data_IF_946677959003
#
_entry.id   IF_946677959003
#
_cell.length_a   1.000
_cell.length_b   1.000
_cell.length_c   1.000
_cell.angle_alpha   90.00
_cell.angle_beta   90.00
_cell.angle_gamma   90.00
#
_symmetry.space_group_name_H-M   'P 1'
#
loop_
_entity.id
_entity.type
_entity.pdbx_description
1 polymer ?
#
# COMPACT_ATOMS: atom_id res chain seq x y z
N UNK A 1 -72.38 31.57 -43.32
CA UNK A 1 -71.60 30.67 -43.36
C UNK A 1 -70.26 31.46 -42.40
N UNK A 2 -70.08 30.54 -41.19
CA UNK A 2 -69.41 30.31 -39.84
C UNK A 2 -68.36 28.97 -40.13
N UNK A 3 -67.03 29.28 -40.95
CA UNK A 3 -65.87 28.32 -40.86
C UNK A 3 -65.27 28.51 -39.42
N UNK A 4 -65.44 27.17 -38.33
CA UNK A 4 -64.89 27.07 -37.28
C UNK A 4 -63.54 26.08 -37.81
N UNK A 5 -62.29 26.91 -37.88
CA UNK A 5 -61.06 26.30 -38.04
C UNK A 5 -60.86 25.54 -36.57
N UNK A 6 -60.75 24.03 -36.19
CA UNK A 6 -59.95 23.52 -35.42
C UNK A 6 -58.60 23.36 -35.56
N UNK A 7 -58.09 24.00 -34.64
CA UNK A 7 -56.64 24.02 -34.45
C UNK A 7 -55.77 22.74 -33.75
N UNK A 8 -55.83 21.79 -33.84
CA UNK A 8 -55.28 20.40 -33.63
C UNK A 8 -53.47 20.80 -33.11
N UNK A 9 -53.20 21.27 -31.97
CA UNK A 9 -52.07 20.97 -31.39
C UNK A 9 -51.37 19.93 -31.37
N UNK A 10 -50.76 19.87 -31.60
CA UNK A 10 -49.87 18.42 -31.70
C UNK A 10 -48.97 18.55 -30.73
N UNK A 11 -48.82 18.40 -29.34
CA UNK A 11 -48.31 18.30 -28.46
C UNK A 11 -47.14 17.41 -28.56
N UNK A 12 -45.79 17.58 -28.82
CA UNK A 12 -44.70 16.67 -28.78
C UNK A 12 -44.15 16.75 -27.31
N UNK A 13 -44.33 15.15 -27.10
CA UNK A 13 -43.91 14.71 -25.56
C UNK A 13 -42.15 14.71 -25.86
N UNK A 14 -41.89 16.21 -25.28
CA UNK A 14 -40.37 16.17 -24.77
C UNK A 14 -40.11 14.69 -23.75
N UNK A 15 -40.00 13.86 -24.51
CA UNK A 15 -39.46 12.52 -23.51
C UNK A 15 -37.72 13.42 -23.28
N UNK A 16 -37.95 13.53 -21.24
CA UNK A 16 -37.03 13.26 -20.72
C UNK A 16 -35.30 12.64 -21.19
N UNK A 17 -34.38 13.20 -22.05
CA UNK A 17 -33.60 12.76 -22.07
C UNK A 17 -32.56 11.82 -21.09
N UNK A 18 -32.47 10.81 -21.11
CA UNK A 18 -31.70 10.10 -20.01
C UNK A 18 -30.05 10.46 -19.96
N UNK A 19 -29.88 11.20 -18.91
CA UNK A 19 -28.53 11.26 -18.27
C UNK A 19 -27.38 10.30 -19.11
N UNK A 20 -26.41 10.98 -19.76
CA UNK A 20 -25.70 10.20 -20.25
C UNK A 20 -24.79 9.01 -19.08
N UNK A 21 -25.77 7.50 -19.76
CA UNK A 21 -24.38 6.44 -18.61
C UNK A 21 -23.15 6.96 -18.80
N UNK A 22 -22.46 7.20 -18.05
CA UNK A 22 -21.18 7.57 -17.93
C UNK A 22 -20.59 5.87 -17.67
N UNK A 23 -19.88 5.55 -19.20
CA UNK A 23 -19.32 4.68 -19.37
C UNK A 23 -18.63 4.16 -18.34
N UNK A 24 -17.91 3.20 -17.59
CA UNK A 24 -16.82 3.52 -16.95
C UNK A 24 -15.64 2.80 -17.43
N UNK A 25 -14.37 3.18 -17.21
CA UNK A 25 -13.07 3.32 -17.72
C UNK A 25 -13.11 1.94 -18.27
N UNK A 26 -12.42 1.32 -19.62
CA UNK A 26 -11.85 0.85 -19.82
C UNK A 26 -10.99 -0.06 -18.69
N UNK A 27 -10.76 -1.00 -17.93
CA UNK A 27 -9.59 -1.29 -17.42
C UNK A 27 -8.27 -2.39 -18.40
N UNK A 28 -7.55 -1.35 -18.59
CA UNK A 28 -6.12 -2.30 -19.61
C UNK A 28 -6.01 -3.35 -18.48
N UNK A 29 -5.42 -4.83 -19.28
CA UNK A 29 -5.18 -6.02 -18.65
C UNK A 29 -3.48 -5.73 -17.63
N UNK A 30 -3.44 -5.78 -16.46
CA UNK A 30 -2.36 -5.92 -16.06
C UNK A 30 -1.49 -7.39 -16.39
N UNK A 31 -0.55 -7.30 -16.53
CA UNK A 31 0.55 -8.70 -17.13
C UNK A 31 0.87 -9.86 -15.73
N UNK A 32 0.28 -8.91 -14.34
CA UNK A 32 0.66 -9.78 -13.28
C UNK A 32 -0.26 -10.59 -13.06
N UNK A 33 -0.10 -11.76 -12.55
CA UNK A 33 -0.89 -13.36 -12.16
C UNK A 33 -1.93 -13.25 -11.05
N UNK A 34 -1.73 -11.98 -10.23
CA UNK A 34 -2.95 -11.71 -9.14
C UNK A 34 -2.41 -10.74 -8.77
N UNK A 35 -4.03 -10.31 -8.85
CA UNK A 35 -3.88 -8.78 -8.82
C UNK A 35 -5.29 -7.88 -7.98
N UNK A 36 -5.43 -6.50 -7.06
CA UNK A 36 -6.63 -6.17 -7.01
C UNK A 36 -6.32 -4.30 -6.35
N UNK A 37 -6.99 -3.59 -7.30
CA UNK A 37 -6.88 -2.34 -6.62
C UNK A 37 -8.62 -2.45 -5.87
N UNK A 38 -8.63 -1.33 -4.77
CA UNK A 38 -9.30 -1.20 -3.46
C UNK A 38 -9.44 0.37 -3.46
N UNK A 39 -10.47 0.56 -3.23
CA UNK A 39 -11.08 2.47 -2.57
C UNK A 39 -11.34 2.35 -1.21
N UNK A 40 -10.13 2.61 -0.37
CA UNK A 40 -10.27 2.62 0.77
C UNK A 40 -11.65 3.68 1.39
N UNK A 41 -11.80 4.71 1.05
CA UNK A 41 -12.75 5.45 1.22
C UNK A 41 -14.11 5.54 0.87
N UNK A 42 -14.52 4.73 0.18
CA UNK A 42 -15.76 4.37 -0.15
C UNK A 42 -16.30 2.79 0.24
N UNK A 43 -15.06 1.79 1.02
CA UNK A 43 -14.91 -0.32 1.14
C UNK A 43 -15.30 -1.03 -0.06
N UNK A 44 -14.77 -0.29 -0.96
CA UNK A 44 -15.14 -0.82 -2.18
C UNK A 44 -14.04 -1.66 -3.07
N UNK A 45 -14.04 -2.77 -3.54
CA UNK A 45 -12.61 -3.78 -4.63
C UNK A 45 -13.65 -3.10 -5.80
N UNK A 46 -12.75 -2.25 -6.66
CA UNK A 46 -12.94 -1.71 -8.07
C UNK A 46 -12.75 -2.71 -8.79
N UNK A 47 -11.55 -3.36 -8.98
CA UNK A 47 -11.16 -4.35 -9.89
C UNK A 47 -10.11 -5.22 -9.00
N UNK A 48 -10.35 -6.83 -9.86
CA UNK A 48 -9.25 -8.06 -8.75
C UNK A 48 -9.31 -8.78 -10.42
N UNK A 49 -8.08 -9.22 -9.76
CA UNK A 49 -8.26 -10.94 -10.98
C UNK A 49 -7.25 -11.97 -9.75
N UNK A 50 -7.80 -13.01 -9.94
CA UNK A 50 -6.90 -14.35 -8.90
C UNK A 50 -6.69 -13.85 -7.70
N UNK A 51 -7.53 -13.01 -6.93
CA UNK A 51 -7.20 -12.52 -5.49
C UNK A 51 -7.12 -13.68 -4.18
N UNK A 52 -7.69 -15.07 -4.93
CA UNK A 52 -7.73 -15.90 -3.23
C UNK A 52 -6.58 -17.31 -4.03
N UNK A 53 -5.79 -16.65 -4.78
CA UNK A 53 -4.61 -18.02 -5.33
C UNK A 53 -3.40 -17.65 -4.12
N UNK A 54 -3.35 -18.67 -3.52
CA UNK A 54 -1.87 -18.62 -2.93
C UNK A 54 -0.43 -18.66 -3.80
N UNK A 55 0.33 -17.46 -3.14
CA UNK A 55 1.65 -17.26 -4.23
C UNK A 55 2.87 -17.07 -3.00
N UNK A 56 4.06 -16.99 -3.39
CA UNK A 56 5.08 -16.37 -2.27
C UNK A 56 4.48 -14.82 -2.29
N UNK A 57 5.34 -14.10 -1.65
CA UNK A 57 5.12 -12.72 -1.63
C UNK A 57 5.72 -11.31 -1.09
N UNK A 58 6.92 -12.46 -1.36
CA UNK A 58 9.04 -11.96 -1.07
C UNK A 58 8.89 -10.99 -0.46
N UNK A 59 9.35 -9.67 0.03
CA UNK A 59 9.50 -8.65 1.03
C UNK A 59 8.33 -8.26 1.26
N UNK A 60 7.32 -8.21 0.45
CA UNK A 60 5.69 -7.48 1.29
C UNK A 60 5.22 -7.96 2.51
N UNK A 61 5.93 -9.32 2.99
CA UNK A 61 6.33 -10.22 4.38
C UNK A 61 6.76 -9.10 5.22
N UNK A 62 7.28 -8.10 5.10
CA UNK A 62 8.04 -7.06 5.69
C UNK A 62 6.90 -6.32 6.38
N UNK A 63 5.93 -5.95 6.19
CA UNK A 63 4.75 -4.98 6.81
C UNK A 63 4.18 -6.06 7.90
N UNK A 64 4.13 -7.41 7.80
CA UNK A 64 3.54 -8.42 8.85
C UNK A 64 4.46 -7.83 9.54
N UNK A 65 5.97 -7.53 9.14
CA UNK A 65 7.29 -7.66 10.33
C UNK A 65 7.12 -6.14 10.98
N UNK A 66 7.03 -5.21 10.07
CA UNK A 66 6.91 -3.75 10.99
C UNK A 66 5.37 -3.86 11.93
N UNK A 67 4.26 -4.12 11.56
CA UNK A 67 2.94 -4.72 12.81
C UNK A 67 3.47 -5.23 13.70
N UNK A 68 3.72 -6.38 13.99
CA UNK A 68 4.52 -6.74 15.26
C UNK A 68 5.32 -6.48 15.86
N UNK A 69 6.49 -5.92 15.13
CA UNK A 69 7.55 -4.87 15.78
C UNK A 69 6.42 -3.64 16.50
N UNK A 70 5.43 -3.10 16.01
CA UNK A 70 5.00 -2.17 16.52
C UNK A 70 3.99 -2.33 17.81
N UNK A 71 3.49 -4.04 17.78
CA UNK A 71 2.85 -4.32 18.73
C UNK A 71 3.63 -4.31 20.03
N UNK A 72 4.73 -4.89 19.72
CA UNK A 72 5.45 -6.00 20.67
C UNK A 72 6.60 -5.02 21.38
N UNK A 73 7.06 -4.38 20.98
CA UNK A 73 8.75 -3.06 21.25
C UNK A 73 7.86 -1.95 21.20
N UNK A 74 9.21 -0.70 21.50
CA UNK A 74 9.29 0.28 21.53
C UNK A 74 9.85 1.11 20.57
N UNK A 75 10.34 2.22 19.85
CA UNK A 75 10.56 2.61 18.60
C UNK A 75 11.91 3.00 19.36
N UNK A 76 12.72 3.24 20.44
CA UNK A 76 13.70 3.81 21.04
C UNK A 76 14.15 2.72 21.60
N UNK A 77 13.40 1.18 21.90
CA UNK A 77 14.74 0.50 22.41
C UNK A 77 15.70 0.32 21.46
N UNK A 78 16.64 -0.48 22.14
CA UNK A 78 17.93 -0.69 21.66
C UNK A 78 18.13 -2.73 20.94
N UNK A 79 18.19 -2.52 19.91
CA UNK A 79 18.30 -4.19 19.11
C UNK A 79 20.03 -4.38 18.74
N UNK A 80 20.40 -4.81 19.89
CA UNK A 80 21.67 -5.81 18.80
C UNK A 80 21.41 -6.44 18.05
N UNK A 81 22.77 -5.71 16.89
CA UNK A 81 22.78 -6.57 15.77
C UNK A 81 23.53 -8.83 16.31
N UNK A 82 22.79 -9.91 15.67
CA UNK A 82 23.51 -10.63 15.83
C UNK A 82 24.50 -11.24 14.84
N UNK A 83 25.28 -11.77 14.69
CA UNK A 83 25.99 -12.77 13.35
C UNK A 83 24.86 -13.26 12.42
N UNK A 84 23.98 -14.26 12.99
CA UNK A 84 22.51 -14.06 12.08
C UNK A 84 22.14 -13.39 11.18
N UNK A 85 21.42 -11.97 12.03
CA UNK A 85 21.23 -11.14 11.36
C UNK A 85 21.96 -10.13 10.53
N UNK A 86 23.21 -9.82 10.73
CA UNK A 86 24.15 -9.51 9.54
C UNK A 86 24.88 -10.54 8.85
N UNK A 87 24.36 -11.62 8.89
CA UNK A 87 24.76 -12.27 7.30
C UNK A 87 23.80 -13.60 6.82
N UNK A 88 22.39 -12.84 6.86
CA UNK A 88 21.44 -13.41 6.26
C UNK A 88 21.47 -13.14 4.80
N UNK A 89 22.37 -11.97 4.15
CA UNK A 89 22.23 -11.70 2.94
C UNK A 89 21.20 -11.27 1.88
N UNK A 90 21.38 -10.32 0.78
CA UNK A 90 19.65 -9.98 -0.31
C UNK A 90 19.80 -8.72 0.59
N UNK A 91 19.71 -7.47 -0.33
CA UNK A 91 18.52 -6.73 0.16
C UNK A 91 18.78 -6.08 1.46
N UNK A 92 19.97 -5.61 2.17
CA UNK A 92 20.43 -5.34 3.58
C UNK A 92 20.96 -3.69 3.05
N UNK A 93 21.26 -3.48 4.59
CA UNK A 93 21.42 -2.00 4.71
C UNK A 93 22.64 -2.18 5.49
N UNK A 94 23.45 -3.27 5.91
CA UNK A 94 25.08 -3.37 5.76
C UNK A 94 25.19 -3.26 7.50
N UNK A 95 24.10 -3.95 8.39
CA UNK A 95 24.13 -4.29 9.56
C UNK A 95 25.56 -5.30 10.07
N UNK A 96 26.42 -4.33 11.00
CA UNK A 96 27.60 -5.63 11.68
C UNK A 96 26.89 -6.22 12.98
N UNK A 97 27.23 -7.27 12.86
CA UNK A 97 27.27 -7.85 14.61
C UNK A 97 27.99 -6.89 15.85
N UNK A 98 27.03 -6.73 16.65
CA UNK A 98 27.82 -6.02 17.88
C UNK A 98 26.98 -4.81 17.43
N UNK A 99 27.01 -4.07 16.51
CA UNK A 99 26.27 -3.14 16.52
C UNK A 99 24.96 -2.61 17.30
N UNK A 100 24.21 -1.64 18.20
CA UNK A 100 23.17 -0.89 18.62
C UNK A 100 22.08 -0.32 17.70
N UNK A 101 21.05 -0.99 17.60
CA UNK A 101 20.40 0.57 16.13
C UNK A 101 18.67 0.10 17.36
N UNK A 102 18.91 1.25 17.12
CA UNK A 102 17.38 1.67 17.48
C UNK A 102 16.37 0.62 16.69
N UNK A 103 14.95 0.41 17.25
CA UNK A 103 13.96 -0.19 16.89
C UNK A 103 13.35 0.46 15.51
N UNK A 104 13.31 1.61 15.90
CA UNK A 104 12.96 3.01 14.76
C UNK A 104 14.12 2.87 12.92
N UNK A 105 15.35 3.17 13.76
CA UNK A 105 16.37 3.10 12.54
C UNK A 105 16.36 1.42 11.99
N UNK A 106 15.93 0.37 12.69
CA UNK A 106 16.09 -0.89 11.74
C UNK A 106 14.51 -1.05 10.73
N UNK A 107 13.30 -0.25 11.43
CA UNK A 107 11.84 0.01 10.71
C UNK A 107 12.09 0.59 9.61
N UNK A 108 12.88 1.34 9.41
CA UNK A 108 12.99 2.42 8.53
C UNK A 108 13.92 1.35 7.43
N UNK A 109 15.13 1.04 7.83
CA UNK A 109 15.46 0.41 7.10
C UNK A 109 14.87 -0.89 6.29
N UNK A 110 13.85 -1.32 6.96
CA UNK A 110 12.75 -2.14 6.35
C UNK A 110 12.06 -1.54 4.94
N UNK A 111 11.75 -0.46 5.79
CA UNK A 111 10.43 0.06 5.07
C UNK A 111 11.40 1.14 3.70
N UNK A 112 12.23 1.19 3.91
CA UNK A 112 13.17 2.35 2.62
C UNK A 112 13.88 0.81 1.81
N UNK A 113 14.91 0.02 2.57
CA UNK A 113 15.54 -0.67 1.54
C UNK A 113 15.03 -1.95 1.80
N UNK A 114 14.41 -2.56 2.21
CA UNK A 114 13.92 -3.76 2.39
C UNK A 114 14.69 -4.94 3.07
N UNK A 115 15.62 -4.09 3.85
CA UNK A 115 16.36 -4.63 4.86
C UNK A 115 16.40 -5.67 5.53
N UNK A 116 17.10 -6.96 5.12
CA UNK A 116 16.48 -8.55 5.07
C UNK A 116 17.73 -8.42 6.56
N UNK A 117 18.82 -8.10 6.61
CA UNK A 117 19.13 -8.12 8.10
C UNK A 117 18.70 -7.29 9.08
N UNK A 118 17.86 -6.06 8.64
CA UNK A 118 16.91 -5.45 9.69
C UNK A 118 15.93 -6.62 10.31
N UNK A 119 15.26 -6.82 9.31
CA UNK A 119 14.19 -8.17 9.68
C UNK A 119 14.21 -9.44 10.72
N UNK A 120 16.04 -9.92 10.23
CA UNK A 120 16.35 -10.61 11.62
C UNK A 120 16.78 -9.87 12.81
N UNK A 121 17.07 -9.44 13.03
CA UNK A 121 17.79 -8.04 14.41
C UNK A 121 16.45 -8.04 15.02
N UNK A 122 15.17 -7.83 14.35
CA UNK A 122 14.27 -7.29 14.93
C UNK A 122 13.20 -8.38 15.35
N UNK A 123 13.55 -9.55 14.77
CA UNK A 123 12.94 -10.95 15.30
C UNK A 123 13.35 -11.68 16.20
N UNK A 124 14.70 -11.83 16.44
CA UNK A 124 15.59 -11.86 17.45
C UNK A 124 15.58 -11.04 18.73
N UNK A 125 15.19 -9.89 18.35
CA UNK A 125 15.38 -9.07 20.05
C UNK A 125 13.76 -8.61 19.99
N UNK A 126 12.59 -9.55 19.76
CA UNK A 126 11.37 -8.86 20.47
C UNK A 126 10.74 -10.79 19.98
N UNK A 127 11.58 -11.77 19.67
CA UNK A 127 10.67 -13.38 19.52
C UNK A 127 12.12 -13.98 20.44
N UNK A 128 12.87 -14.03 20.55
CA UNK A 128 14.36 -14.56 20.90
C UNK A 128 14.55 -15.32 19.51
N UNK A 129 14.16 -15.59 18.87
CA UNK A 129 14.49 -16.15 17.41
C UNK A 129 13.38 -15.93 16.32
N UNK A 130 14.12 -16.24 14.90
CA UNK A 130 13.29 -16.04 13.85
C UNK A 130 12.23 -16.77 13.42
N UNK A 131 12.10 -18.26 14.23
CA UNK A 131 11.03 -19.33 14.36
C UNK A 131 9.90 -18.53 15.49
N UNK A 132 10.42 -18.15 16.35
CA UNK A 132 9.54 -17.60 17.43
C UNK A 132 8.87 -16.45 17.06
N UNK A 133 9.48 -15.42 15.97
CA UNK A 133 9.12 -14.40 15.48
C UNK A 133 8.14 -14.69 14.33
N UNK A 134 7.96 -15.67 13.35
CA UNK A 134 7.13 -16.32 12.46
C UNK A 134 6.07 -16.81 13.23
N UNK A 135 6.11 -17.27 14.24
CA UNK A 135 4.69 -17.48 15.23
C UNK A 135 3.73 -16.41 15.70
N UNK A 136 4.22 -15.02 15.88
CA UNK A 136 3.78 -14.23 16.02
C UNK A 136 3.16 -13.41 15.11
N UNK A 137 3.79 -13.49 13.75
CA UNK A 137 3.40 -13.08 12.30
C UNK A 137 2.28 -13.81 11.67
N UNK A 138 2.18 -15.48 12.20
CA UNK A 138 1.15 -16.01 11.98
C UNK A 138 -0.29 -15.84 13.16
N UNK A 139 0.00 -15.86 14.20
CA UNK A 139 -0.97 -14.75 15.17
C UNK A 139 -1.98 -13.89 15.27
N UNK A 140 -0.97 -12.91 14.43
CA UNK A 140 -1.28 -11.81 13.80
C UNK A 140 -2.11 -12.35 12.69
N UNK A 141 -1.82 -12.46 11.51
CA UNK A 141 -2.44 -12.81 10.33
C UNK A 141 -4.05 -13.54 10.74
N UNK A 142 -4.27 -14.27 11.58
CA UNK A 142 -5.08 -14.97 12.19
C UNK A 142 -5.99 -14.23 12.78
N UNK A 143 -5.47 -13.20 13.62
CA UNK A 143 -5.95 -11.72 14.00
C UNK A 143 -6.90 -10.82 13.01
N UNK A 144 -6.35 -10.55 12.08
CA UNK A 144 -6.60 -10.18 10.89
C UNK A 144 -7.30 -10.46 9.88
N UNK A 145 -7.80 -12.25 9.68
CA UNK A 145 -8.13 -13.10 8.95
C UNK A 145 -8.07 -12.99 7.63
N UNK A 146 -6.52 -13.07 7.74
CA UNK A 146 -5.85 -13.54 6.58
C UNK A 146 -5.80 -15.15 6.48
N UNK A 147 -6.60 -15.77 5.67
CA UNK A 147 -7.22 -17.47 6.19
C UNK A 147 -6.09 -18.30 4.99
N UNK A 148 -5.29 -17.32 3.99
CA UNK A 148 -4.24 -17.94 3.19
C UNK A 148 -3.40 -17.20 2.90
N UNK A 149 -2.43 -16.72 4.25
CA UNK A 149 -1.41 -16.81 4.53
C UNK A 149 -0.91 -17.55 5.16
N UNK A 150 0.54 -18.15 5.54
CA UNK A 150 1.58 -18.56 6.86
C UNK A 150 2.53 -17.42 6.37
N UNK A 151 3.45 -17.30 7.39
CA UNK A 151 4.92 -16.82 7.45
C UNK A 151 5.52 -17.53 7.83
N UNK A 152 6.74 -17.89 7.41
CA UNK A 152 7.96 -18.70 8.01
C UNK A 152 8.90 -17.85 8.29
N UNK A 153 9.41 -16.59 8.01
CA UNK A 153 10.59 -15.67 8.07
C UNK A 153 9.93 -14.09 8.10
N UNK A 154 10.78 -13.62 8.43
CA UNK A 154 10.42 -12.00 8.90
C UNK A 154 10.50 -11.11 7.56
N UNK A 155 11.66 -11.66 6.39
CA UNK A 155 11.77 -10.90 5.76
C UNK A 155 11.62 -11.44 4.23
N UNK A 156 11.02 -12.79 4.25
CA UNK A 156 9.99 -13.26 2.30
C UNK A 156 11.20 -13.44 1.59
N UNK A 157 12.26 -14.12 2.31
CA UNK A 157 12.49 -14.79 1.30
C UNK A 157 12.29 -16.38 0.77
N UNK A 158 12.37 -17.05 0.05
CA UNK A 158 11.39 -17.90 -0.49
C UNK A 158 11.54 -19.13 0.26
N UNK A 159 10.82 -20.38 1.24
CA UNK A 159 11.04 -21.15 2.25
C UNK A 159 9.46 -21.31 2.04
N UNK A 160 9.65 -23.57 2.10
CA UNK A 160 8.28 -24.00 2.43
C UNK A 160 7.36 -23.38 2.78
N UNK A 161 5.90 -23.56 2.46
CA UNK A 161 4.66 -22.86 3.75
C UNK A 161 5.08 -21.50 3.87
N UNK A 162 5.85 -20.57 3.34
CA UNK A 162 5.45 -19.10 3.32
C UNK A 162 4.88 -18.92 2.08
N UNK A 163 3.16 -18.61 2.21
CA UNK A 163 2.85 -18.52 1.19
C UNK A 163 1.48 -16.68 1.35
N UNK A 164 0.98 -16.49 0.98
CA UNK A 164 -0.30 -15.59 1.22
C UNK A 164 -0.69 -14.78 -0.42
N UNK A 165 -2.20 -14.38 -0.21
CA UNK A 165 -3.31 -14.20 -1.17
C UNK A 165 -3.17 -12.86 -1.47
N UNK A 166 -3.65 -12.03 -2.79
CA UNK A 166 -3.50 -10.42 -3.10
C UNK A 166 -4.87 -10.02 -2.05
N UNK A 167 -5.51 -10.98 -1.65
CA UNK A 167 -7.02 -10.67 -0.70
C UNK A 167 -6.17 -10.45 1.13
N UNK A 168 -5.92 -11.24 1.20
CA UNK A 168 -4.47 -11.34 2.50
C UNK A 168 -3.38 -9.95 2.49
N UNK A 169 -2.88 -9.88 1.42
CA UNK A 169 -1.96 -8.42 1.12
C UNK A 169 -2.48 -7.13 1.22
N UNK A 170 -4.09 -7.29 0.85
CA UNK A 170 -4.96 -5.89 0.90
C UNK A 170 -5.40 -5.87 2.26
N UNK A 171 -5.87 -6.80 2.83
CA UNK A 171 -5.85 -6.83 4.58
C UNK A 171 -4.81 -6.48 5.28
N UNK A 172 -3.51 -7.18 5.13
CA UNK A 172 -2.27 -6.11 5.60
C UNK A 172 -2.04 -5.03 5.10
N UNK A 173 -2.33 -4.88 3.80
CA UNK A 173 -2.33 -3.40 3.68
C UNK A 173 -2.89 -2.33 4.11
N UNK A 174 -4.33 -2.60 4.44
CA UNK A 174 -5.14 -1.76 5.34
C UNK A 174 -4.78 -1.72 6.85
N UNK A 175 -4.06 -2.67 7.08
CA UNK A 175 -3.70 -2.38 8.93
C UNK A 175 -2.48 -1.32 8.89
N UNK A 176 -1.60 -1.81 7.57
CA UNK A 176 -0.92 -1.10 7.73
C UNK A 176 -0.71 0.52 7.66
N UNK A 177 -1.51 1.30 6.64
CA UNK A 177 -2.05 2.03 6.04
C UNK A 177 -3.07 2.81 7.50
N UNK A 178 -3.83 1.88 8.28
CA UNK A 178 -4.15 2.80 9.90
C UNK A 178 -2.99 2.89 10.15
N UNK A 179 -2.00 2.21 10.36
CA UNK A 179 -0.91 2.72 11.54
C UNK A 179 0.28 3.66 10.94
N UNK A 180 -0.08 5.17 12.06
CA UNK A 180 0.65 6.10 11.73
C UNK A 180 2.09 6.31 11.61
N UNK A 181 2.72 5.62 12.24
CA UNK A 181 4.17 4.73 11.76
C UNK A 181 4.58 4.35 10.59
N UNK A 182 3.27 2.92 10.35
CA UNK A 182 4.42 2.85 8.98
C UNK A 182 3.96 3.60 7.90
N UNK A 183 2.91 4.83 7.59
CA UNK A 183 2.28 5.48 6.71
C UNK A 183 3.79 6.70 6.70
N UNK A 184 4.39 7.10 8.08
CA UNK A 184 5.54 7.94 7.97
C UNK A 184 7.01 7.00 7.53
N UNK A 185 7.46 5.86 7.89
CA UNK A 185 8.30 5.33 7.06
C UNK A 185 8.01 5.12 5.82
N UNK A 186 6.98 4.73 5.06
CA UNK A 186 6.92 4.09 3.71
C UNK A 186 6.71 5.43 2.94
N UNK A 187 6.55 7.04 3.48
CA UNK A 187 6.57 7.71 3.05
C UNK A 187 8.51 8.66 2.64
N UNK A 188 9.03 7.98 3.18
CA UNK A 188 10.07 8.00 3.51
C UNK A 188 10.93 7.94 1.73
N UNK A 189 11.46 8.93 1.26
CA UNK A 189 12.25 8.27 0.11
C UNK A 189 13.70 8.02 -0.07
N UNK A 190 14.45 9.16 0.91
CA UNK A 190 15.67 8.93 0.94
C UNK A 190 16.36 9.02 2.82
N UNK A 191 17.14 8.45 3.00
CA UNK A 191 17.68 8.11 4.35
C UNK A 191 18.84 8.00 4.32
N UNK A 192 19.54 8.56 5.31
CA UNK A 192 20.84 8.52 5.87
C UNK A 192 21.00 8.02 6.92
N UNK A 193 21.70 6.73 7.35
CA UNK A 193 21.89 5.69 8.76
C UNK A 193 23.49 6.12 8.98
N UNK A 194 23.89 6.42 9.93
CA UNK A 194 25.30 6.09 10.63
C UNK A 194 25.73 5.76 9.65
N UNK A 195 27.47 5.64 9.80
CA UNK A 195 28.55 5.11 8.92
C UNK A 195 28.76 4.06 9.54
N UNK A 196 28.96 2.96 8.45
CA UNK A 196 30.02 2.50 9.22
C UNK A 196 30.89 1.71 10.14
N UNK A 197 30.68 1.13 11.45
CA UNK A 197 31.69 1.54 12.27
C UNK A 197 32.94 0.77 12.36
N UNK A 198 33.06 -0.02 10.92
CA UNK A 198 34.24 -0.77 10.69
C UNK A 198 35.37 -0.03 9.42
N UNK A 199 34.37 0.49 8.69
CA UNK A 199 34.77 1.11 7.09
C UNK A 199 34.81 2.72 7.26
N UNK A 200 33.91 3.11 8.35
CA UNK A 200 33.66 4.46 8.21
C UNK A 200 33.02 4.94 6.64
N UNK A 201 32.40 4.19 6.04
CA UNK A 201 31.68 4.48 4.58
C UNK A 201 30.30 4.66 5.34
N UNK A 202 29.58 5.71 4.16
CA UNK A 202 27.96 6.04 4.53
C UNK A 202 27.60 4.83 4.30
N UNK A 203 26.04 5.14 5.20
CA UNK A 203 25.30 4.26 4.75
C UNK A 203 23.69 5.13 4.43
N UNK A 204 23.97 5.19 2.84
CA UNK A 204 22.47 6.13 2.53
C UNK A 204 21.69 4.59 1.99
N UNK A 205 19.74 5.06 1.97
CA UNK A 205 19.33 4.33 1.33
C UNK A 205 18.28 5.31 0.63
N UNK A 206 17.64 4.57 -0.49
CA UNK A 206 16.57 5.46 -1.56
C UNK A 206 15.38 4.32 -1.41
N UNK A 207 13.95 4.77 -1.14
CA UNK A 207 13.02 4.24 -1.12
C UNK A 207 12.92 2.76 -2.57
N UNK A 208 13.05 1.78 -2.07
CA UNK A 208 12.39 0.78 -3.31
C UNK A 208 11.08 1.18 -3.95
N UNK A 209 10.23 1.72 -3.43
CA UNK A 209 8.86 1.68 -4.27
C UNK A 209 9.16 2.73 -5.57
N UNK A 210 9.79 2.75 -6.43
CA UNK A 210 9.90 4.00 -7.26
C UNK A 210 8.59 5.07 -7.66
N UNK A 211 7.26 4.53 -7.86
CA UNK A 211 6.00 5.20 -7.63
C UNK A 211 6.28 6.57 -6.86
N UNK A 212 6.67 6.40 -5.49
CA UNK A 212 6.75 6.94 -4.24
C UNK A 212 7.35 8.69 -5.10
N UNK A 213 6.68 10.03 -5.15
CA UNK A 213 7.13 10.85 -6.02
C UNK A 213 7.24 10.85 -7.69
N UNK A 214 6.93 9.82 -8.33
CA UNK A 214 6.44 9.91 -9.48
C UNK A 214 5.44 9.69 -10.00
N UNK A 215 4.54 8.70 -9.14
CA UNK A 215 3.28 8.67 -9.61
C UNK A 215 2.21 9.58 -8.55
N UNK A 216 1.29 10.62 -8.82
CA UNK A 216 0.23 11.21 -8.20
C UNK A 216 -0.35 10.55 -7.12
N UNK A 217 -0.18 11.12 -6.01
CA UNK A 217 -0.95 10.28 -4.80
C UNK A 217 0.20 9.42 -4.20
N UNK A 218 0.24 8.49 -4.84
CA UNK A 218 1.10 7.44 -4.00
C UNK A 218 1.74 7.98 -2.96
N UNK A 219 2.20 7.02 -1.62
CA UNK A 219 2.36 7.32 -0.30
C UNK A 219 3.15 6.17 0.11
N UNK A 220 3.60 5.53 -0.51
CA UNK A 220 4.11 4.23 -0.14
C UNK A 220 4.01 2.52 -0.28
N UNK A 221 4.07 2.28 0.89
CA UNK A 221 4.36 0.65 1.08
C UNK A 221 5.21 -0.43 0.79
N UNK A 222 5.35 -1.00 0.00
CA UNK A 222 6.17 -2.17 -0.06
C UNK A 222 6.73 -2.92 -1.27
N UNK A 223 7.82 -3.15 -1.94
CA UNK A 223 7.54 -3.87 -3.00
C UNK A 223 8.62 -5.24 -2.61
N UNK A 224 8.47 -6.01 -3.36
CA UNK A 224 9.33 -7.17 -2.61
C UNK A 224 9.51 -8.04 -4.52
N UNK A 225 10.93 -8.98 -4.37
CA UNK A 225 11.07 -10.38 -5.39
C UNK A 225 11.65 -10.97 -4.84
N UNK A 226 11.33 -12.19 -5.74
CA UNK A 226 11.95 -13.55 -4.94
C UNK A 226 11.81 -14.33 -6.78
N UNK A 227 12.72 -15.78 -6.44
CA UNK A 227 12.74 -16.35 -7.66
C UNK A 227 11.27 -17.01 -7.40
N UNK A 228 10.16 -17.33 -6.81
CA UNK A 228 9.00 -18.25 -6.43
C UNK A 228 8.05 -16.91 -6.81
N UNK A 229 8.11 -15.23 -6.10
CA UNK A 229 7.25 -14.55 -6.45
C UNK A 229 7.14 -14.39 -7.28
N UNK A 230 8.18 -13.71 -8.31
CA UNK A 230 8.29 -12.87 -9.23
C UNK A 230 7.84 -11.41 -8.59
N UNK A 231 7.75 -10.70 -9.48
CA UNK A 231 7.81 -9.02 -9.03
C UNK A 231 6.30 -8.60 -8.34
N UNK A 232 6.49 -8.36 -6.99
CA UNK A 232 5.44 -7.86 -6.15
C UNK A 232 5.26 -6.48 -5.54
N UNK A 233 3.99 -5.93 -5.51
CA UNK A 233 3.87 -4.56 -5.23
C UNK A 233 2.50 -4.47 -3.86
N UNK A 234 2.28 -3.96 -3.08
CA UNK A 234 1.75 -3.57 -2.34
C UNK A 234 2.05 -2.16 -2.09
N UNK A 235 0.95 -0.85 -2.45
CA UNK A 235 0.77 0.41 -2.58
C UNK A 235 -0.43 0.41 -2.53
N UNK A 236 -0.29 2.08 -1.62
CA UNK A 236 -1.34 3.18 -1.12
C UNK A 236 -1.04 4.07 -1.85
N UNK A 237 -2.60 5.04 -2.26
CA UNK A 237 -2.20 6.04 -2.60
C UNK A 237 -3.37 7.25 -2.08
N UNK A 238 -3.45 8.66 -1.84
CA UNK A 238 -4.19 9.64 -1.80
C UNK A 238 -4.60 10.25 -2.80
N UNK A 239 -5.73 10.24 -4.01
CA UNK A 239 -6.17 11.46 -4.83
C UNK A 239 -6.83 12.54 -4.16
N UNK A 240 -6.51 13.31 -3.49
CA UNK A 240 -7.44 14.39 -3.18
C UNK A 240 -8.55 13.82 -2.21
N UNK A 241 -8.04 12.89 -0.89
CA UNK A 241 -8.91 12.97 -0.09
C UNK A 241 -9.64 10.99 -0.21
N UNK A 242 -9.44 10.52 -1.35
CA UNK A 242 -9.84 9.45 -1.89
C UNK A 242 -8.54 8.33 -1.82
N UNK A 243 -8.75 7.50 -0.77
CA UNK A 243 -7.45 6.99 -0.57
C UNK A 243 -7.64 5.13 -1.36
N UNK A 244 -6.66 4.69 -2.00
CA UNK A 244 -6.63 3.85 -2.41
C UNK A 244 -5.52 2.40 -1.89
N UNK A 245 -5.88 1.01 -2.43
CA UNK A 245 -4.51 0.46 -2.41
C UNK A 245 -4.80 -0.53 -3.46
N UNK A 246 -3.67 -0.75 -4.03
CA UNK A 246 -3.25 -1.57 -5.19
C UNK A 246 -2.24 -2.77 -4.48
N UNK A 247 -2.70 -3.81 -4.93
CA UNK A 247 -1.97 -5.07 -4.52
C UNK A 247 -1.75 -5.83 -6.05
N UNK A 248 -0.63 -6.33 -6.16
CA UNK A 248 0.46 -7.33 -7.51
C UNK A 248 1.17 -7.92 -7.27
N UNK A 249 0.75 -9.26 -7.92
CA UNK A 249 1.71 -10.52 -7.70
C UNK A 249 2.15 -11.08 -8.91
N UNK A 250 3.23 -11.65 -8.82
CA UNK A 250 3.91 -12.30 -10.24
C UNK A 250 3.66 -11.64 -11.48
N UNK A 251 4.21 -10.24 -10.81
CA UNK A 251 4.27 -9.42 -12.36
C UNK A 251 5.59 -9.97 -12.51
N UNK A 252 5.75 -9.36 -14.53
CA UNK A 252 7.11 -8.76 -15.06
C UNK A 252 7.27 -7.20 -14.89
N UNK A 253 6.31 -6.58 -14.57
CA UNK A 253 7.04 -4.97 -13.95
C UNK A 253 5.50 -4.45 -13.25
N UNK A 254 6.05 -4.90 -11.73
CA UNK A 254 4.29 -4.89 -11.04
C UNK A 254 4.58 -2.97 -10.94
N UNK A 255 5.51 -2.37 -11.24
CA UNK A 255 4.93 -0.99 -10.96
C UNK A 255 3.91 -0.16 -12.91
N UNK A 256 4.48 -0.99 -13.61
CA UNK A 256 3.38 -0.96 -14.43
C UNK A 256 1.78 -1.14 -14.08
N UNK A 257 2.07 -2.37 -13.76
CA UNK A 257 0.58 -2.89 -13.26
C UNK A 257 -0.07 -2.19 -12.50
N UNK A 258 0.77 -1.78 -11.11
CA UNK A 258 0.35 -0.93 -10.04
C UNK A 258 -0.18 0.75 -10.70
N UNK A 259 0.41 0.79 -11.88
CA UNK A 259 0.06 2.44 -12.22
C UNK A 259 -1.12 2.07 -13.51
N UNK A 260 -1.37 1.27 -14.02
CA UNK A 260 -2.97 0.87 -14.33
C UNK A 260 -3.93 0.91 -13.70
N UNK A 261 -3.68 -0.04 -12.49
CA UNK A 261 -4.78 -0.05 -11.48
C UNK A 261 -5.20 1.07 -10.76
N UNK A 262 -4.27 2.07 -10.38
CA UNK A 262 -4.12 3.86 -9.92
C UNK A 262 -5.10 4.43 -10.81
N UNK A 263 -4.58 4.11 -12.31
CA UNK A 263 -5.34 4.95 -13.02
C UNK A 263 -6.53 4.79 -13.79
N UNK A 264 -7.03 3.58 -13.62
CA UNK A 264 -8.09 3.32 -13.87
C UNK A 264 -8.97 3.55 -12.31
N UNK A 265 -8.59 3.30 -10.82
CA UNK A 265 -9.95 3.71 -10.46
C UNK A 265 -9.56 5.13 -9.80
N UNK A 266 -8.61 6.14 -10.28
CA UNK A 266 -8.48 7.64 -10.40
C UNK A 266 -9.83 7.88 -11.18
N UNK A 267 -9.78 7.02 -12.81
CA UNK A 267 -10.60 7.37 -13.86
C UNK A 267 -12.14 6.98 -12.81
N UNK A 268 -12.67 5.92 -12.09
CA UNK A 268 -13.75 5.57 -11.71
C UNK A 268 -14.57 6.68 -11.18
N UNK A 269 -14.08 8.12 -10.64
CA UNK A 269 -14.18 9.05 -9.93
C UNK A 269 -15.14 10.04 -10.87
N UNK A 270 -16.68 9.41 -10.79
CA UNK A 270 -17.51 10.36 -11.70
C UNK A 270 -19.03 10.31 -10.20
N UNK A 271 -19.77 11.43 -10.47
CA UNK A 271 -21.48 11.39 -9.43
C UNK A 271 -21.75 10.15 -9.06
N UNK A 272 -21.20 8.99 -9.35
CA UNK A 272 -21.76 7.70 -8.62
C UNK A 272 -21.52 7.82 -7.33
N UNK A 273 -20.56 8.44 -6.57
CA UNK A 273 -20.25 8.79 -5.26
C UNK A 273 -21.60 9.01 -4.49
N UNK A 274 -22.46 9.79 -4.85
CA UNK A 274 -24.15 9.85 -4.52
C UNK A 274 -25.12 9.30 -4.41
N UNK A 275 -25.07 7.99 -5.52
CA UNK A 275 -25.83 7.33 -5.39
C UNK A 275 -25.77 6.18 -5.16
N UNK A 276 -24.52 5.19 -4.92
CA UNK A 276 -24.17 4.16 -3.69
C UNK A 276 -24.40 3.97 -2.38
N UNK A 277 -24.68 5.03 -2.39
CA UNK A 277 -25.05 5.02 -0.19
C UNK A 277 -26.62 5.05 -0.56
N UNK A 278 -27.56 3.94 -0.16
CA UNK A 278 -27.03 2.87 0.66
C UNK A 278 -28.42 1.67 -0.58
N UNK A 279 -27.69 1.05 -0.47
CA UNK A 279 -28.46 -0.49 -0.76
C UNK A 279 -27.66 -1.78 -0.18
N UNK A 280 -26.76 -1.45 1.27
CA UNK A 280 -26.61 -2.37 2.29
C UNK A 280 -27.22 -2.07 3.34
N UNK A 281 -28.32 -2.38 3.57
CA UNK A 281 -29.17 -3.04 5.19
C UNK A 281 -29.10 -4.36 4.73
N UNK A 282 -28.27 -4.99 5.11
CA UNK A 282 -28.76 -6.26 5.95
C UNK A 282 -26.90 -6.01 7.29
N UNK A 283 -27.41 -6.15 8.39
CA UNK A 283 -26.76 -6.92 9.48
C UNK A 283 -25.43 -7.23 9.32
N UNK A 284 -24.76 -6.68 9.08
CA UNK A 284 -23.11 -7.05 9.96
C UNK A 284 -21.80 -6.49 9.37
N UNK A 285 -21.93 -5.93 10.60
CA UNK A 285 -20.43 -5.37 11.27
C UNK A 285 -20.64 -4.35 12.45
N UNK A 286 -20.73 -4.72 13.54
CA UNK A 286 -20.36 -4.04 14.82
C UNK A 286 -18.44 -3.83 14.46
N UNK A 287 -18.39 -2.53 14.57
CA UNK A 287 -16.76 -2.18 14.74
C UNK A 287 -16.91 -1.02 15.02
N UNK A 288 -16.41 -0.54 16.62
CA UNK A 288 -16.61 0.33 16.80
C UNK A 288 -15.24 1.37 16.80
N UNK A 289 -15.54 2.79 16.43
CA UNK A 289 -14.18 3.61 16.27
C UNK A 289 -13.80 3.63 17.49
N UNK A 290 -12.42 4.03 17.19
CA UNK A 290 -11.14 3.95 18.40
C UNK A 290 -11.73 5.39 19.22
N UNK A 291 -11.36 5.20 20.87
CA UNK A 291 -11.78 6.02 21.84
C UNK A 291 -10.97 7.72 21.65
N UNK A 292 -11.86 8.43 22.00
CA UNK A 292 -11.13 9.39 21.83
C UNK A 292 -10.20 9.73 23.19
N UNK A 293 -9.74 9.13 24.07
CA UNK A 293 -8.71 8.93 24.87
C UNK A 293 -7.59 8.56 24.11
N UNK A 294 -7.20 7.91 23.05
CA UNK A 294 -6.73 6.95 22.11
C UNK A 294 -6.14 8.42 21.06
N UNK A 295 -7.41 8.63 20.62
CA UNK A 295 -7.17 9.45 19.48
C UNK A 295 -6.25 10.83 19.93
N UNK A 296 -6.64 11.29 21.83
CA UNK A 296 -5.77 11.88 22.45
C UNK A 296 -4.20 11.90 22.81
N UNK A 297 -4.00 10.59 23.26
CA UNK A 297 -2.61 9.78 22.97
C UNK A 297 -1.41 10.32 21.87
N UNK A 298 -2.04 9.91 21.22
CA UNK A 298 -1.85 9.82 19.52
C UNK A 298 -1.27 11.50 19.16
N UNK A 299 -1.84 12.43 19.73
CA UNK A 299 -1.95 13.94 19.39
C UNK A 299 -0.42 14.58 20.03
N UNK A 300 -0.54 13.66 21.22
CA UNK A 300 0.65 14.32 22.48
C UNK A 300 2.00 13.68 22.19
N UNK A 301 2.14 12.85 20.69
CA UNK A 301 3.58 12.43 20.11
C UNK A 301 4.09 13.43 19.34
N UNK A 302 5.20 13.94 20.30
CA UNK A 302 6.05 15.65 20.02
C UNK A 302 6.61 15.39 18.28
N UNK A 303 7.19 16.24 17.88
CA UNK A 303 7.68 15.75 16.53
C UNK A 303 9.17 15.89 17.00
N UNK A 304 9.68 14.23 15.93
CA UNK A 304 10.80 13.56 15.90
C UNK A 304 11.84 14.44 16.92
N UNK A 305 12.78 14.62 17.70
CA UNK A 305 13.70 15.35 18.00
C UNK A 305 15.14 13.99 17.86
N UNK A 306 15.89 14.10 17.25
CA UNK A 306 17.66 13.91 17.04
C UNK A 306 17.84 12.54 16.57
N UNK A 307 18.15 12.48 15.74
CA UNK A 307 19.47 11.66 15.14
C UNK A 307 19.36 10.91 13.32
N UNK A 308 17.90 10.82 12.86
CA UNK A 308 17.71 10.55 11.77
C UNK A 308 17.34 12.22 10.74
N UNK A 309 18.09 12.16 10.21
CA UNK A 309 17.75 13.60 8.38
C UNK A 309 16.83 12.81 7.88
N UNK A 310 15.74 12.70 7.83
CA UNK A 310 14.44 12.17 6.76
C UNK A 310 14.00 13.38 6.24
N UNK A 311 14.45 13.37 4.61
CA UNK A 311 13.44 13.86 3.83
C UNK A 311 12.19 13.47 3.72
N UNK A 312 11.06 13.59 4.56
CA UNK A 312 9.68 13.84 3.91
C UNK A 312 9.49 15.53 3.34
N UNK A 313 9.53 15.38 1.99
CA UNK A 313 8.92 16.36 1.49
C UNK A 313 7.29 16.80 1.89
N UNK A 314 7.18 18.05 2.80
CA UNK A 314 5.85 17.75 2.81
C UNK A 314 4.51 17.74 1.44
N UNK A 315 4.08 16.57 0.89
CA UNK A 315 3.23 16.55 0.52
C UNK A 315 2.32 17.66 0.00
N UNK A 316 3.04 18.29 -0.94
CA UNK A 316 1.57 18.88 -1.48
C UNK A 316 1.02 18.56 -2.79
N UNK A 317 0.28 17.25 -2.54
CA UNK A 317 -0.65 16.50 -3.19
C UNK A 317 -0.93 17.64 -4.68
N UNK A 318 -0.30 17.64 -5.39
CA UNK A 318 -1.17 17.88 -6.36
C UNK A 318 -2.56 17.93 -6.99
N UNK A 319 -2.86 18.87 -7.12
CA UNK A 319 -4.39 19.62 -7.21
C UNK A 319 -4.70 18.84 -8.39
N UNK A 320 -6.16 18.79 -7.91
CA UNK A 320 -7.38 17.72 -9.25
C UNK A 320 -6.70 18.51 -10.72
N UNK A 321 -6.53 19.16 -10.82
CA UNK A 321 -6.16 20.00 -12.09
C UNK A 321 -4.78 19.11 -12.35
N UNK A 322 -3.70 19.34 -11.86
CA UNK A 322 -2.14 18.88 -11.46
C UNK A 322 -2.42 17.50 -12.11
N UNK A 323 -3.45 16.41 -11.90
CA UNK A 323 -3.68 15.08 -11.78
C UNK A 323 -4.13 14.98 -13.16
N UNK A 324 -5.03 15.76 -13.57
CA UNK A 324 -5.63 15.49 -14.82
C UNK A 324 -5.24 16.01 -15.81
N UNK A 325 -4.40 16.85 -15.53
CA UNK A 325 -3.12 17.32 -17.01
C UNK A 325 -2.43 16.43 -16.88
N UNK A 326 -1.75 15.92 -16.09
CA UNK A 326 -0.64 14.73 -15.70
C UNK A 326 -1.40 13.81 -16.55
N UNK A 327 -2.56 13.14 -16.23
CA UNK A 327 -3.36 11.89 -17.16
C UNK A 327 -3.78 12.20 -18.77
N UNK A 328 -3.99 13.57 -18.76
CA UNK A 328 -4.03 14.05 -20.09
C UNK A 328 -2.56 14.15 -21.23
N UNK A 329 -1.87 14.07 -20.26
CA UNK A 329 -0.35 14.22 -20.86
C UNK A 329 0.21 12.91 -21.43
N UNK A 330 0.10 11.56 -20.74
CA UNK A 330 0.41 10.22 -20.69
C UNK A 330 -0.61 9.32 -21.33
N UNK A 331 -2.11 9.69 -21.61
CA UNK A 331 -2.69 9.21 -22.31
C UNK A 331 -3.08 9.49 -23.69
N UNK A 332 -2.07 8.55 -24.89
CA UNK A 332 -2.25 8.91 -25.96
C UNK A 332 -3.63 8.26 -26.63
N UNK A 333 -4.49 8.91 -26.36
CA UNK A 333 -5.88 9.07 -27.14
C UNK A 333 -6.14 7.29 -27.66
N UNK A 334 -7.10 6.95 -26.60
CA UNK A 334 -7.98 5.74 -26.90
C UNK A 334 -9.37 5.93 -27.83
N UNK A 335 -9.23 7.18 -28.15
CA UNK A 335 -10.31 7.10 -29.61
C UNK A 335 -9.73 7.80 -31.05
N UNK A 336 -9.70 6.77 -31.66
CA UNK A 336 -9.26 6.81 -32.51
C UNK A 336 -10.77 7.28 -33.44
N UNK A 337 -10.25 8.78 -34.12
CA UNK A 337 -11.77 9.32 -34.43
C UNK A 337 -11.17 10.31 -35.58
N UNK A 338 -10.98 9.85 -36.82
CA UNK A 338 -10.74 10.70 -38.23
C UNK A 338 -11.32 12.21 -37.97
N UNK A 339 -10.43 13.15 -38.35
CA UNK A 339 -10.88 13.84 -39.53
C UNK A 339 -9.35 14.98 -40.18
#
# INVERSE_FOLDING_TARGET
>A
MIHLATALVAGVLMLPSLPPVLALPELPEPEAESWLVYDVTNDVLLAADNIDDRRAMASVTKLMTVLVALDRGRLDDLVTVSETAAGVGEAEVGLVAGEQWTLRELLTAIMVRSGNDAAVAIAEHIAGSVAGFADLMNQKAVALGMSDTSFANPHGLDEPGHFTSARDLLTLALAAIDEPVVQRLARTRTVIFRPDPTTGAERSATNTNRLLGSFPGVDGLKTGFTSDAGLVLATSADQGGRAFVAVVMGSQDHFADTRILLEFAYATSGPADRWMAPLVESEAMSRTPLDPAERRRLANLSPLASGIEMTSDPLTTPGAVEIMDWLASRLPVVLGGSS
#
